data_IF_981111918984
#
_entry.id   IF_981111918984
#
_cell.length_a   1.000
_cell.length_b   1.000
_cell.length_c   1.000
_cell.angle_alpha   90.00
_cell.angle_beta   90.00
_cell.angle_gamma   90.00
#
_symmetry.space_group_name_H-M   'P 1'
#
loop_
_entity.id
_entity.type
_entity.pdbx_description
1 polymer ?
#
# COMPACT_ATOMS: atom_id res chain seq x y z
N UNK A 1 0.14 -24.17 -8.79
CA UNK A 1 1.92 -24.04 -7.83
C UNK A 1 1.75 -22.51 -7.89
N UNK A 2 2.52 -22.14 -8.69
CA UNK A 2 2.84 -20.97 -8.49
C UNK A 2 2.24 -19.77 -7.90
N UNK A 3 0.66 -19.82 -8.08
CA UNK A 3 -0.14 -18.63 -7.43
C UNK A 3 0.24 -18.37 -6.14
N UNK A 4 0.32 -20.28 -5.16
CA UNK A 4 0.01 -19.88 -3.35
C UNK A 4 1.10 -19.47 -3.50
N UNK A 5 2.55 -19.77 -4.37
CA UNK A 5 4.01 -18.79 -3.89
C UNK A 5 3.84 -17.36 -3.72
N UNK A 6 3.32 -17.08 -4.84
CA UNK A 6 3.85 -15.53 -5.19
C UNK A 6 2.49 -14.96 -3.58
N UNK A 7 1.21 -15.76 -3.14
CA UNK A 7 0.68 -15.39 -2.38
C UNK A 7 1.43 -15.88 -1.00
N UNK A 8 2.30 -15.91 -0.47
CA UNK A 8 3.31 -16.66 0.75
C UNK A 8 3.78 -15.45 0.65
N UNK A 9 4.68 -15.15 -0.73
CA UNK A 9 5.48 -13.91 -0.78
C UNK A 9 5.06 -12.60 0.12
N UNK A 10 3.98 -12.28 -0.63
CA UNK A 10 3.20 -11.11 -0.32
C UNK A 10 2.82 -11.18 1.14
N UNK A 11 2.41 -12.66 1.74
CA UNK A 11 2.26 -12.66 3.41
C UNK A 11 2.99 -12.67 3.99
N UNK A 12 4.58 -13.20 3.79
CA UNK A 12 5.30 -12.83 4.50
C UNK A 12 6.00 -11.30 4.64
N UNK A 13 5.99 -10.38 3.38
CA UNK A 13 6.33 -9.18 3.50
C UNK A 13 5.30 -8.74 4.15
N UNK A 14 4.07 -8.51 4.49
CA UNK A 14 3.27 -8.15 5.08
C UNK A 14 3.40 -8.49 6.85
N UNK A 15 3.59 -9.72 6.93
CA UNK A 15 3.96 -9.81 8.72
C UNK A 15 5.20 -9.83 9.08
N UNK A 16 6.18 -9.17 8.40
CA UNK A 16 7.47 -8.71 8.80
C UNK A 16 7.07 -6.49 8.93
N UNK A 17 6.02 -6.72 8.79
CA UNK A 17 5.67 -5.43 8.70
C UNK A 17 5.73 -4.52 10.08
N UNK A 18 5.45 -5.13 11.04
CA UNK A 18 5.64 -4.89 12.25
C UNK A 18 6.51 -5.24 13.02
N UNK A 19 7.44 -5.79 12.66
CA UNK A 19 8.55 -5.97 13.10
C UNK A 19 9.51 -5.08 12.89
N UNK A 20 9.29 -4.67 11.91
CA UNK A 20 10.11 -3.75 10.95
C UNK A 20 9.95 -2.33 11.24
N UNK A 21 8.85 -1.84 11.68
CA UNK A 21 8.35 -0.76 12.78
C UNK A 21 9.15 -0.32 13.37
N UNK A 22 9.92 -1.55 14.37
CA UNK A 22 10.24 -1.56 15.57
C UNK A 22 11.89 -1.15 15.96
N UNK A 23 12.72 -2.12 14.65
CA UNK A 23 13.72 -1.99 14.09
C UNK A 23 13.96 -0.30 13.57
N UNK A 24 13.19 0.45 12.94
CA UNK A 24 13.43 1.90 12.45
C UNK A 24 12.55 2.15 11.11
N UNK A 25 12.80 3.02 10.75
CA UNK A 25 12.13 4.18 10.02
C UNK A 25 12.68 3.76 8.82
N UNK A 26 13.83 3.68 8.58
CA UNK A 26 14.45 2.72 7.20
C UNK A 26 14.07 1.68 7.32
N UNK A 27 14.34 0.41 7.46
CA UNK A 27 13.84 -0.89 7.10
C UNK A 27 12.04 -1.28 7.27
N UNK A 28 11.01 -0.14 7.77
CA UNK A 28 10.44 -0.25 7.61
C UNK A 28 10.15 0.47 6.13
N UNK A 29 10.50 1.25 5.99
CA UNK A 29 10.24 2.39 4.38
C UNK A 29 10.82 1.23 3.55
N UNK A 30 11.83 0.79 3.57
CA UNK A 30 12.40 -0.58 2.82
C UNK A 30 11.36 -1.33 2.42
N UNK A 31 10.48 -2.19 3.57
CA UNK A 31 9.59 -3.26 3.42
C UNK A 31 8.59 -2.89 2.43
N UNK A 32 7.64 -1.74 2.87
CA UNK A 32 6.82 -1.05 2.19
C UNK A 32 7.12 -0.71 0.62
N UNK A 33 8.29 -0.28 0.25
CA UNK A 33 8.65 -0.27 -1.26
C UNK A 33 9.01 -1.62 -1.78
N UNK A 34 9.64 -2.28 -1.14
CA UNK A 34 9.87 -3.91 -1.52
C UNK A 34 8.48 -4.53 -1.65
N UNK A 35 7.20 -4.00 -0.99
CA UNK A 35 6.24 -5.21 -1.29
C UNK A 35 5.36 -3.85 -2.53
N UNK A 36 5.45 -2.59 -2.36
CA UNK A 36 4.65 -1.97 -3.29
C UNK A 36 5.32 -2.35 -5.01
N UNK A 37 6.45 -2.36 -5.40
CA UNK A 37 7.33 -2.97 -6.48
C UNK A 37 6.81 -3.87 -6.94
N UNK A 38 6.71 -4.98 -5.58
CA UNK A 38 6.71 -6.05 -6.42
C UNK A 38 4.78 -6.20 -6.97
N UNK A 39 3.93 -5.41 -6.40
CA UNK A 39 2.58 -5.49 -6.15
C UNK A 39 2.44 -4.84 -7.51
N UNK A 40 2.97 -3.37 -8.28
CA UNK A 40 2.82 -2.81 -9.51
C UNK A 40 3.43 -4.01 -10.32
N UNK A 41 4.26 -4.50 -10.33
CA UNK A 41 4.54 -5.45 -11.38
C UNK A 41 3.51 -6.51 -11.33
N UNK A 42 3.25 -6.97 -10.35
CA UNK A 42 1.99 -7.99 -10.17
C UNK A 42 0.80 -7.60 -11.22
N UNK A 43 0.52 -6.49 -10.79
CA UNK A 43 -0.86 -5.68 -11.34
C UNK A 43 -0.86 -5.38 -12.63
N UNK A 44 0.17 -4.97 -12.80
CA UNK A 44 0.91 -4.44 -14.51
C UNK A 44 0.63 -5.83 -14.86
N UNK A 45 1.37 -7.31 -15.17
CA UNK A 45 1.58 -8.90 -15.52
C UNK A 45 -0.19 -8.97 -15.79
N UNK A 46 -0.99 -8.98 -14.75
CA UNK A 46 -2.52 -9.11 -14.82
C UNK A 46 -3.37 -8.92 -15.23
N UNK A 47 -2.99 -7.28 -15.51
CA UNK A 47 -4.18 -6.36 -16.40
C UNK A 47 -5.24 -5.84 -15.58
N UNK A 48 -5.51 -7.00 -14.30
CA UNK A 48 -6.34 -6.31 -13.27
C UNK A 48 -6.49 -5.29 -12.49
N UNK A 49 -7.72 -4.14 -12.58
CA UNK A 49 -7.35 -3.07 -12.44
C UNK A 49 -8.92 -2.50 -11.39
N UNK A 50 -9.84 -4.12 -11.52
CA UNK A 50 -10.76 -3.89 -10.49
C UNK A 50 -10.53 -3.67 -9.33
N UNK A 51 -9.59 -3.64 -8.34
CA UNK A 51 -9.44 -3.46 -7.22
C UNK A 51 -9.71 -2.00 -6.81
N UNK A 52 -9.16 -1.00 -7.96
CA UNK A 52 -9.31 0.70 -8.14
C UNK A 52 -10.63 0.94 -7.67
N UNK A 53 -11.59 0.33 -8.25
CA UNK A 53 -13.04 1.02 -7.65
C UNK A 53 -13.79 1.19 -6.77
N UNK A 54 -12.88 0.80 -5.35
CA UNK A 54 -13.57 0.56 -4.35
C UNK A 54 -13.54 2.03 -3.61
N UNK A 55 -15.03 2.41 -2.86
CA UNK A 55 -14.97 3.79 -2.40
C UNK A 55 -13.94 4.02 -1.27
N UNK A 56 -13.26 3.21 -1.01
CA UNK A 56 -12.08 3.60 0.40
C UNK A 56 -10.58 4.06 -0.91
N UNK A 57 -10.57 3.19 -1.88
CA UNK A 57 -9.58 3.91 -3.03
C UNK A 57 -9.88 5.35 -3.30
N UNK A 58 -11.09 5.14 -4.01
CA UNK A 58 -11.66 7.12 -4.61
C UNK A 58 -11.12 8.02 -3.35
N UNK A 59 -11.62 7.64 -1.87
CA UNK A 59 -11.29 8.60 -0.81
C UNK A 59 -9.68 8.91 -0.60
N UNK A 60 -9.03 7.96 -0.79
CA UNK A 60 -7.61 7.96 -0.55
C UNK A 60 -7.15 9.06 -1.89
N UNK A 61 -7.80 8.95 -3.30
CA UNK A 61 -7.27 9.85 -4.38
C UNK A 61 -7.83 11.13 -3.96
N UNK A 62 -9.06 11.34 -3.37
CA UNK A 62 -9.72 12.78 -3.05
C UNK A 62 -8.87 13.02 -1.73
N UNK A 63 -8.10 12.20 -0.92
CA UNK A 63 -7.43 13.17 -0.30
C UNK A 63 -5.66 13.75 -0.70
N UNK A 64 -5.57 12.40 -1.65
CA UNK A 64 -4.37 12.82 -2.25
C UNK A 64 -4.40 14.31 -3.15
N UNK A 65 -5.58 14.75 -3.29
CA UNK A 65 -6.10 15.50 -4.56
C UNK A 65 -5.72 17.34 -3.79
N UNK A 66 -6.24 16.71 -2.77
CA UNK A 66 -6.56 17.90 -1.40
C UNK A 66 -5.21 18.10 -0.83
N UNK A 67 -4.37 17.00 -0.82
CA UNK A 67 -2.77 17.35 -0.49
C UNK A 67 -2.08 18.23 -1.41
N UNK A 68 -2.09 17.81 -2.38
CA UNK A 68 -1.67 18.67 -3.78
C UNK A 68 -2.34 20.08 -3.77
N UNK A 69 -3.32 20.60 -3.50
CA UNK A 69 -3.72 22.06 -3.17
C UNK A 69 -3.43 22.46 -2.07
N UNK A 70 -3.25 21.64 -1.17
CA UNK A 70 -2.05 21.95 0.53
C UNK A 70 -0.91 22.78 -0.01
N UNK A 71 0.02 21.93 -1.05
CA UNK A 71 1.36 22.51 -1.10
C UNK A 71 1.54 24.20 -1.59
N UNK A 72 -0.10 24.05 -2.39
CA UNK A 72 0.16 25.62 -2.87
C UNK A 72 0.52 26.91 -2.16
N UNK A 73 -0.48 26.45 -0.64
CA UNK A 73 -0.32 27.09 0.55
C UNK A 73 0.14 26.98 1.67
N UNK A 74 1.26 26.33 1.65
CA UNK A 74 2.22 25.81 2.75
C UNK A 74 3.64 26.96 2.54
N UNK A 75 3.82 27.35 3.68
CA UNK A 75 4.99 28.09 4.29
C UNK A 75 6.59 27.68 3.73
N UNK A 76 6.18 25.89 3.77
CA UNK A 76 7.66 25.57 2.80
C UNK A 76 7.19 24.73 2.41
N UNK A 77 7.14 25.12 0.48
CA UNK A 77 6.49 24.59 -0.41
C UNK A 77 7.52 22.76 -0.74
N UNK A 78 8.81 22.83 -0.08
CA UNK A 78 9.59 21.78 -0.91
C UNK A 78 9.56 21.00 0.34
N UNK A 79 9.29 20.82 1.55
CA UNK A 79 9.22 20.00 2.44
C UNK A 79 7.88 19.34 2.53
N UNK A 80 6.08 20.57 2.22
CA UNK A 80 5.20 19.41 1.86
C UNK A 80 5.52 18.97 0.37
N UNK A 81 6.48 18.72 -0.59
CA UNK A 81 6.07 18.67 -1.99
C UNK A 81 7.03 16.97 -1.57
N UNK A 82 8.01 16.95 -0.70
CA UNK A 82 8.42 15.22 -0.36
C UNK A 82 7.14 14.71 0.73
N UNK A 83 6.96 15.64 1.35
CA UNK A 83 5.63 14.82 2.08
C UNK A 83 4.43 14.09 1.45
N UNK A 84 4.22 14.79 -0.05
CA UNK A 84 3.11 14.36 -0.09
C UNK A 84 3.81 13.34 -1.44
N UNK A 85 4.80 13.88 -2.51
CA UNK A 85 5.26 12.30 -3.00
C UNK A 85 5.24 11.15 -2.16
N UNK A 86 6.40 10.80 -0.86
CA UNK A 86 5.76 9.79 -0.12
C UNK A 86 4.84 9.56 0.49
N UNK A 87 3.20 9.81 0.03
CA UNK A 87 1.77 9.71 0.49
C UNK A 87 1.34 8.71 -0.78
N UNK A 88 2.16 9.17 -2.21
CA UNK A 88 2.04 7.96 -3.35
C UNK A 88 2.25 6.34 -2.80
N UNK A 89 3.08 6.46 -2.29
CA UNK A 89 3.36 5.35 -1.43
C UNK A 89 2.39 4.24 -0.86
N UNK A 90 1.93 5.26 0.10
CA UNK A 90 0.86 4.73 0.96
C UNK A 90 -0.30 4.56 0.28
N UNK A 91 -0.72 5.16 -0.90
CA UNK A 91 -1.64 5.20 -1.97
C UNK A 91 -1.79 3.54 -2.58
N UNK A 92 -0.15 3.16 -3.30
CA UNK A 92 0.18 1.77 -3.92
C UNK A 92 0.26 1.05 -2.47
N UNK A 93 0.16 1.33 -1.66
CA UNK A 93 0.63 0.14 -0.43
C UNK A 93 -0.98 -0.48 0.25
N UNK A 94 -2.02 0.72 0.27
CA UNK A 94 -2.91 0.23 0.45
C UNK A 94 -4.33 -0.41 -0.46
N UNK A 95 -3.82 -0.03 -1.53
CA UNK A 95 -4.68 -0.64 -3.11
C UNK A 95 -3.57 -2.24 -2.68
N UNK A 96 -2.31 -2.42 -2.65
CA UNK A 96 -2.12 -3.30 -2.80
C UNK A 96 -2.59 -4.32 -1.51
N UNK A 97 -2.80 -3.95 -0.64
CA UNK A 97 -3.28 -4.87 0.98
C UNK A 97 -5.02 -4.84 0.34
N UNK A 98 -5.71 -4.15 -0.08
CA UNK A 98 -6.77 -4.24 -0.45
C UNK A 98 -7.43 -5.08 -1.60
N UNK A 99 -6.10 -5.56 -2.33
CA UNK A 99 -5.96 -6.41 -3.41
C UNK A 99 -6.34 -7.92 -2.85
N UNK A 100 -5.17 -7.86 -1.97
CA UNK A 100 -5.13 -9.86 -1.24
C UNK A 100 -5.99 -9.53 -0.19
N UNK A 101 -6.53 -8.65 0.71
CA UNK A 101 -7.22 -9.01 1.39
C UNK A 101 -8.52 -9.56 1.09
N UNK A 102 -9.12 -9.17 0.00
CA UNK A 102 -10.16 -9.69 -0.68
C UNK A 102 -10.18 -11.20 -1.39
N UNK A 103 -9.36 -11.62 -1.13
CA UNK A 103 -9.15 -13.25 -1.75
C UNK A 103 -9.57 -13.70 -0.15
N UNK A 104 -10.29 -14.95 -0.38
CA UNK A 104 -10.46 -15.91 0.50
C UNK A 104 -9.59 -16.08 1.58
N UNK A 105 -8.11 -16.63 1.33
CA UNK A 105 -7.51 -17.48 1.69
C UNK A 105 -6.24 -16.15 3.08
N UNK A 106 -7.03 -14.82 2.89
CA UNK A 106 -6.49 -13.84 3.50
C UNK A 106 -7.52 -13.75 4.59
N UNK A 107 -8.49 -13.95 4.68
CA UNK A 107 -9.76 -13.82 5.56
C UNK A 107 -10.02 -14.84 7.01
N UNK A 108 -9.75 -16.20 6.45
CA UNK A 108 -9.49 -17.11 7.16
C UNK A 108 -8.04 -17.17 8.41
N UNK A 109 -7.51 -15.49 8.21
CA UNK A 109 -6.44 -15.55 9.09
C UNK A 109 -6.46 -14.59 10.25
N UNK A 110 -7.21 -13.56 10.42
CA UNK A 110 -7.91 -12.84 11.00
C UNK A 110 -8.99 -13.01 11.47
N UNK A 111 -9.23 -13.89 12.55
CA UNK A 111 -10.23 -13.71 13.28
C UNK A 111 -10.38 -12.90 14.00
N UNK A 112 -11.55 -11.57 13.59
CA UNK A 112 -12.15 -10.79 14.27
C UNK A 112 -13.11 -11.09 15.19
N UNK A 113 -12.85 -12.10 16.19
CA UNK A 113 -14.34 -11.71 17.49
C UNK A 113 -14.13 -10.57 17.95
N UNK A 114 -15.63 -10.37 17.47
CA UNK A 114 -16.31 -9.44 18.13
C UNK A 114 -18.23 -9.99 17.99
#
# INVERSE_FOLDING_TARGET
MYKNILYYYFFVLLSFLPISFLIGPAISLSNILLFDISFLILIIFKKELRCLNTTSIKLLFFLYIYFIFNTFNSLDHNLSFYRNFGFIRLIIFFIGINYFFHSRKFQNVFFFGF
#
